data_IF_520135500318
#
_entry.id   IF_520135500318
#
_cell.length_a   1.000
_cell.length_b   1.000
_cell.length_c   1.000
_cell.angle_alpha   90.00
_cell.angle_beta   90.00
_cell.angle_gamma   90.00
#
_symmetry.space_group_name_H-M   'P 1'
#
loop_
_entity.id
_entity.type
_entity.pdbx_description
1 polymer ?
#
# COMPACT_ATOMS: atom_id res chain seq x y z
N UNK A 1 24.26 -22.91 4.63
CA UNK A 1 23.16 -22.03 4.34
C UNK A 1 22.17 -22.55 3.85
N UNK A 2 22.29 -24.11 3.36
CA UNK A 2 21.19 -25.54 3.25
C UNK A 2 20.52 -25.50 4.29
N UNK A 3 21.07 -25.85 5.32
CA UNK A 3 19.52 -26.05 6.87
C UNK A 3 18.64 -25.24 6.48
N UNK A 4 19.39 -23.44 7.03
CA UNK A 4 18.92 -22.20 6.81
C UNK A 4 17.50 -22.09 5.99
N UNK A 5 18.13 -22.51 4.47
CA UNK A 5 17.15 -22.90 3.36
C UNK A 5 16.17 -23.60 3.88
N UNK A 6 16.10 -24.93 4.51
CA UNK A 6 15.08 -25.78 4.58
C UNK A 6 14.71 -25.44 6.13
N UNK A 7 15.05 -24.62 6.83
CA UNK A 7 13.99 -24.38 7.68
C UNK A 7 13.49 -23.06 7.70
N UNK A 8 13.56 -22.50 6.84
CA UNK A 8 12.99 -20.88 6.07
C UNK A 8 11.72 -21.65 5.45
N UNK A 9 11.95 -22.64 4.56
CA UNK A 9 10.90 -23.45 3.70
C UNK A 9 9.52 -23.84 4.62
N UNK A 10 10.23 -24.46 5.87
CA UNK A 10 9.14 -25.32 6.78
C UNK A 10 8.50 -23.96 7.29
N UNK A 11 9.50 -22.92 8.04
CA UNK A 11 8.54 -21.42 8.52
C UNK A 11 7.36 -21.09 7.29
N UNK A 12 7.78 -20.83 6.50
CA UNK A 12 6.71 -20.05 5.23
C UNK A 12 6.21 -21.20 4.54
N UNK A 13 5.59 -22.50 4.71
CA UNK A 13 5.04 -23.43 4.63
C UNK A 13 5.16 -23.38 2.90
N UNK A 14 6.72 -23.54 2.06
CA UNK A 14 7.02 -23.42 0.92
C UNK A 14 6.71 -24.39 0.27
N UNK A 15 5.91 -24.80 -0.73
CA UNK A 15 5.73 -26.11 -1.81
C UNK A 15 6.43 -26.08 -3.16
N UNK A 16 7.70 -26.33 -3.65
CA UNK A 16 7.95 -27.03 -5.01
C UNK A 16 7.64 -27.54 -5.88
N UNK A 17 7.39 -27.22 -7.23
CA UNK A 17 6.58 -28.45 -8.45
C UNK A 17 7.73 -29.76 -8.18
N UNK A 18 9.13 -29.24 -7.99
CA UNK A 18 10.59 -30.43 -8.38
C UNK A 18 11.63 -29.89 -7.55
N UNK A 19 12.73 -30.37 -7.26
CA UNK A 19 13.77 -30.43 -7.44
C UNK A 19 14.23 -29.73 -7.97
N UNK A 20 14.38 -29.30 -8.99
CA UNK A 20 15.03 -28.50 -9.76
C UNK A 20 14.47 -27.06 -9.54
N UNK A 21 13.37 -26.93 -9.36
CA UNK A 21 12.79 -25.55 -9.09
C UNK A 21 13.33 -25.04 -7.72
N UNK A 22 13.05 -26.34 -6.70
CA UNK A 22 13.52 -26.17 -5.11
C UNK A 22 15.29 -25.57 -5.16
N UNK A 23 15.99 -25.90 -5.87
CA UNK A 23 17.86 -25.54 -6.34
C UNK A 23 17.65 -24.29 -6.82
N UNK A 24 16.90 -24.15 -7.87
CA UNK A 24 16.77 -22.69 -7.80
C UNK A 24 16.16 -21.61 -7.47
N UNK A 25 15.32 -22.08 -6.52
CA UNK A 25 15.02 -21.28 -5.22
C UNK A 25 15.77 -20.65 -3.86
N UNK A 26 16.77 -22.25 -4.08
CA UNK A 26 17.86 -21.92 -3.22
C UNK A 26 19.11 -21.09 -3.57
N UNK A 27 19.25 -20.91 -4.76
CA UNK A 27 20.60 -20.12 -5.08
C UNK A 27 19.70 -18.25 -5.18
N UNK A 28 18.15 -17.84 -5.43
CA UNK A 28 17.87 -17.15 -5.45
C UNK A 28 18.08 -16.61 -3.77
N UNK A 29 17.71 -17.15 -2.62
CA UNK A 29 17.28 -17.40 -1.07
C UNK A 29 18.58 -17.09 -0.81
N UNK A 30 19.76 -18.19 -1.25
CA UNK A 30 21.22 -17.73 -0.49
C UNK A 30 22.12 -15.99 -1.36
N UNK A 31 21.21 -16.12 -2.16
CA UNK A 31 21.82 -14.09 -2.40
C UNK A 31 21.10 -13.56 -2.02
N UNK A 32 19.67 -13.10 -1.82
CA UNK A 32 19.20 -12.31 -0.65
C UNK A 32 19.71 -12.44 0.53
N UNK A 33 19.79 -13.61 1.37
CA UNK A 33 20.50 -13.98 2.58
C UNK A 33 21.56 -13.01 3.12
N UNK A 34 22.75 -13.49 1.71
CA UNK A 34 24.11 -12.55 1.73
C UNK A 34 23.58 -10.85 1.77
N UNK A 35 22.99 -10.35 0.89
CA UNK A 35 22.47 -8.99 0.30
C UNK A 35 21.75 -8.43 2.04
N UNK A 36 20.74 -8.90 2.60
CA UNK A 36 20.02 -8.08 3.74
C UNK A 36 21.48 -8.72 4.66
N UNK A 37 22.18 -9.61 5.18
CA UNK A 37 23.54 -9.41 6.26
C UNK A 37 24.26 -8.28 5.70
N UNK A 38 24.83 -8.45 4.67
CA UNK A 38 25.62 -7.33 4.01
C UNK A 38 25.09 -5.65 4.82
N UNK A 39 24.26 -5.65 4.20
CA UNK A 39 23.39 -4.21 4.31
C UNK A 39 23.20 -3.84 5.90
N UNK A 40 22.20 -5.38 6.83
CA UNK A 40 22.40 -4.90 7.99
C UNK A 40 23.68 -4.40 8.86
N UNK A 41 24.56 -4.18 8.47
CA UNK A 41 25.75 -4.11 9.31
C UNK A 41 26.01 -2.60 9.14
N UNK A 42 25.57 -1.71 8.19
CA UNK A 42 25.73 -0.32 8.01
C UNK A 42 24.12 0.67 7.51
N UNK A 43 23.16 0.07 8.24
CA UNK A 43 21.80 0.50 8.00
C UNK A 43 21.31 0.36 9.74
N UNK A 44 20.86 1.96 9.72
CA UNK A 44 19.97 2.54 11.14
C UNK A 44 18.73 1.65 10.70
N UNK A 45 17.50 1.42 9.39
CA UNK A 45 16.56 0.23 9.38
C UNK A 45 17.35 -1.35 9.17
N UNK A 46 16.19 -2.48 9.61
CA UNK A 46 16.57 -3.37 9.10
C UNK A 46 15.64 -4.11 8.20
N UNK A 47 16.62 -5.22 7.56
CA UNK A 47 15.95 -6.20 6.28
C UNK A 47 15.54 -7.36 6.99
N UNK A 48 14.42 -8.20 6.77
CA UNK A 48 14.59 -9.56 7.08
C UNK A 48 14.82 -10.50 6.27
N UNK A 49 15.21 -12.07 6.36
CA UNK A 49 14.48 -13.20 5.84
C UNK A 49 13.61 -13.25 5.69
N UNK A 50 12.27 -12.30 4.99
CA UNK A 50 10.89 -12.56 5.53
C UNK A 50 10.26 -13.63 4.29
N UNK A 51 9.19 -13.55 4.04
CA UNK A 51 8.57 -14.61 2.83
C UNK A 51 8.86 -14.42 1.49
N UNK A 52 9.58 -13.12 1.38
CA UNK A 52 10.04 -13.29 -0.28
C UNK A 52 11.87 -13.73 -0.89
N UNK A 53 12.05 -14.33 0.74
CA UNK A 53 13.63 -14.45 0.20
C UNK A 53 14.11 -15.65 -0.64
N UNK A 54 12.85 -16.16 -1.60
CA UNK A 54 13.34 -16.71 -2.27
C UNK A 54 12.74 -16.57 -4.29
N UNK A 55 12.42 -15.05 -3.87
CA UNK A 55 12.05 -14.69 -5.38
C UNK A 55 12.88 -13.63 -5.85
N UNK A 56 13.16 -13.55 -7.10
CA UNK A 56 14.18 -12.89 -7.43
C UNK A 56 13.56 -11.36 -7.34
N UNK A 57 14.19 -10.76 -8.07
CA UNK A 57 13.38 -8.90 -7.45
C UNK A 57 12.13 -8.27 -9.00
N UNK A 58 12.21 -9.39 -9.48
CA UNK A 58 11.67 -9.27 -11.16
C UNK A 58 10.60 -10.03 -10.78
N UNK A 59 10.92 -11.19 -10.47
CA UNK A 59 8.81 -11.61 -9.88
C UNK A 59 8.61 -11.47 -8.69
N UNK A 60 9.03 -10.70 -7.71
CA UNK A 60 8.96 -10.07 -6.78
C UNK A 60 7.66 -8.59 -7.30
N UNK A 61 8.48 -7.67 -8.27
CA UNK A 61 8.10 -6.78 -8.60
C UNK A 61 6.51 -7.04 -9.75
N UNK A 62 6.44 -8.40 -10.07
CA UNK A 62 5.77 -8.64 -11.39
C UNK A 62 4.63 -9.29 -10.68
N UNK A 63 4.72 -9.99 -9.12
CA UNK A 63 3.45 -10.56 -8.71
C UNK A 63 2.91 -9.83 -7.09
N UNK A 64 3.83 -9.07 -6.93
CA UNK A 64 3.39 -7.90 -5.37
C UNK A 64 3.11 -6.95 -5.42
N UNK A 65 3.33 -6.18 -6.54
CA UNK A 65 3.12 -4.44 -7.06
C UNK A 65 2.05 -4.59 -8.17
N UNK A 66 1.45 -3.32 -8.59
CA UNK A 66 0.21 -3.15 -9.77
C UNK A 66 0.02 -1.73 -9.50
N UNK A 67 0.18 -0.49 -8.81
CA UNK A 67 0.04 0.48 -9.63
C UNK A 67 0.47 1.01 -11.13
N UNK A 68 -0.61 1.32 -11.61
CA UNK A 68 -0.46 1.70 -13.12
C UNK A 68 -0.43 3.09 -13.56
N UNK A 69 0.31 4.30 -12.66
CA UNK A 69 -0.05 5.50 -12.74
C UNK A 69 0.45 6.36 -14.61
N UNK A 70 1.67 5.80 -14.90
CA UNK A 70 1.75 5.67 -16.38
C UNK A 70 0.81 5.66 -17.88
N UNK A 71 -0.22 4.31 -17.83
CA UNK A 71 -0.79 3.84 -18.54
C UNK A 71 -2.01 4.42 -18.83
N UNK A 72 -2.96 4.59 -17.80
CA UNK A 72 -3.73 5.00 -17.45
C UNK A 72 -4.57 6.64 -17.40
N UNK A 73 -3.41 7.53 -17.76
CA UNK A 73 -3.86 9.27 -17.04
C UNK A 73 -3.75 9.96 -18.61
N UNK A 74 -4.38 9.37 -19.71
CA UNK A 74 -4.05 9.97 -21.10
C UNK A 74 -5.73 10.40 -21.17
N UNK A 75 -6.48 10.92 -20.18
CA UNK A 75 -7.79 10.74 -20.66
C UNK A 75 -8.72 12.05 -19.19
N UNK A 76 -8.29 12.21 -18.41
CA UNK A 76 -8.56 12.98 -17.21
C UNK A 76 -7.91 14.35 -16.42
N UNK A 77 -6.82 14.49 -17.59
CA UNK A 77 -6.70 15.72 -16.93
C UNK A 77 -7.84 16.95 -17.14
N UNK A 78 -9.13 16.95 -17.22
CA UNK A 78 -9.61 17.66 -16.43
C UNK A 78 -8.62 18.78 -15.09
N UNK A 79 -8.37 19.36 -15.39
CA UNK A 79 -8.05 20.47 -14.49
C UNK A 79 -9.35 20.97 -13.22
N UNK A 80 -9.79 20.21 -12.33
CA UNK A 80 -10.61 20.38 -11.19
C UNK A 80 -10.26 21.76 -10.25
N UNK A 81 -10.41 22.73 -10.92
CA UNK A 81 -10.03 23.87 -10.29
C UNK A 81 -10.63 24.07 -8.85
N UNK A 82 -10.76 23.46 -8.36
CA UNK A 82 -11.23 23.29 -6.78
C UNK A 82 -9.63 23.52 -6.03
N UNK A 83 -9.96 24.52 -5.08
CA UNK A 83 -8.63 24.68 -4.37
C UNK A 83 -8.61 23.49 -3.23
N UNK A 84 -7.49 22.54 -3.10
CA UNK A 84 -7.27 21.80 -1.98
C UNK A 84 -8.02 22.54 -0.63
N UNK A 85 -8.72 21.00 -0.25
CA UNK A 85 -9.32 21.16 1.20
C UNK A 85 -8.61 21.55 2.49
N UNK A 86 -7.69 21.15 2.13
CA UNK A 86 -6.84 21.49 3.38
C UNK A 86 -5.67 22.93 3.29
N UNK A 87 -5.91 22.97 1.77
CA UNK A 87 -4.41 23.96 2.10
C UNK A 87 -4.42 25.37 3.09
N UNK A 88 -5.43 26.36 3.54
CA UNK A 88 -5.58 27.27 4.63
C UNK A 88 -5.35 25.93 5.69
N UNK A 89 -5.11 25.11 5.74
CA UNK A 89 -4.89 24.49 7.45
C UNK A 89 -3.70 24.99 7.65
N UNK A 90 -3.12 25.25 9.00
CA UNK A 90 -1.66 25.88 9.61
C UNK A 90 -1.10 24.95 10.02
N UNK A 91 0.20 24.93 9.70
CA UNK A 91 0.64 23.77 10.46
C UNK A 91 1.15 23.31 11.69
N UNK A 92 0.56 24.36 12.52
CA UNK A 92 0.69 24.90 14.17
C UNK A 92 -0.66 24.46 14.60
N UNK A 93 -1.69 24.15 13.59
CA UNK A 93 -2.79 23.36 14.26
C UNK A 93 -2.93 22.01 14.15
N UNK A 94 -1.58 21.60 13.09
CA UNK A 94 -1.89 19.67 13.04
C UNK A 94 -1.62 19.20 14.19
N UNK A 95 -1.37 18.17 14.26
CA UNK A 95 -0.71 17.07 15.95
C UNK A 95 0.68 16.78 14.92
N UNK A 96 1.35 16.87 15.79
CA UNK A 96 3.43 16.37 15.78
C UNK A 96 2.94 15.04 15.58
N UNK A 97 1.82 14.21 15.62
CA UNK A 97 2.14 12.56 15.18
C UNK A 97 0.42 12.45 15.02
N UNK A 98 0.38 11.71 14.12
CA UNK A 98 -0.76 11.33 13.84
C UNK A 98 -0.57 9.38 13.69
N UNK A 99 -2.16 9.01 14.80
CA UNK A 99 -1.90 7.48 14.75
C UNK A 99 -3.12 6.90 14.51
N UNK A 100 -3.85 6.79 13.17
CA UNK A 100 -5.36 6.28 12.81
C UNK A 100 -5.80 4.87 13.50
N UNK A 101 -4.90 3.99 13.77
CA UNK A 101 -4.70 2.64 14.44
C UNK A 101 -5.24 3.03 15.50
N UNK A 102 -4.55 4.14 16.61
CA UNK A 102 -4.83 4.07 17.69
C UNK A 102 -6.27 4.93 17.85
N UNK A 103 -6.62 5.71 16.69
CA UNK A 103 -8.18 6.11 16.64
C UNK A 103 -9.21 5.20 16.44
N UNK A 104 -9.16 3.40 16.07
CA UNK A 104 -10.16 2.52 15.68
C UNK A 104 -10.46 2.76 13.89
N UNK A 105 -9.62 3.84 13.36
CA UNK A 105 -10.02 3.99 11.36
C UNK A 105 -9.21 2.98 10.99
N UNK A 106 -8.49 1.77 11.02
CA UNK A 106 -7.67 0.97 10.58
C UNK A 106 -8.34 -0.37 10.94
N UNK A 107 -8.47 -0.87 9.76
CA UNK A 107 -8.67 -2.36 9.79
C UNK A 107 -7.69 -3.33 9.78
N UNK A 108 -7.57 -4.84 10.07
CA UNK A 108 -6.59 -5.35 9.90
C UNK A 108 -5.60 -5.15 8.85
N UNK A 109 -4.05 -5.73 8.89
CA UNK A 109 -3.92 -5.83 7.69
C UNK A 109 -4.07 -7.24 7.03
N UNK A 110 -4.35 -7.07 5.74
CA UNK A 110 -4.75 -8.05 4.80
C UNK A 110 -3.68 -8.58 3.89
N UNK A 111 -3.80 -9.29 3.16
CA UNK A 111 -2.59 -10.11 2.22
C UNK A 111 -3.07 -10.41 0.73
N UNK A 112 -3.09 -9.38 -0.18
CA UNK A 112 -3.19 -9.23 -1.65
C UNK A 112 -2.53 -10.42 -2.48
N UNK A 113 -1.39 -11.50 -2.06
CA UNK A 113 -0.63 -12.86 -2.59
C UNK A 113 -0.85 -12.34 -3.95
N UNK A 114 -0.21 -12.96 -4.86
CA UNK A 114 0.49 -12.98 -6.02
C UNK A 114 -0.45 -11.79 -6.93
N UNK A 115 -1.33 -11.67 -6.68
CA UNK A 115 -1.74 -10.85 -7.66
C UNK A 115 -2.02 -8.95 -7.45
N UNK A 116 -1.89 -8.11 -8.56
CA UNK A 116 -0.99 -6.59 -8.57
C UNK A 116 -2.36 -5.76 -8.07
N UNK A 117 -3.36 -6.19 -7.13
CA UNK A 117 -4.57 -5.67 -6.39
C UNK A 117 -4.51 -4.58 -5.52
N UNK A 118 -2.80 -4.21 -5.71
CA UNK A 118 -2.60 -3.12 -4.18
C UNK A 118 -3.56 -1.68 -4.45
N UNK A 119 -3.39 -1.87 -5.66
CA UNK A 119 -4.32 -0.15 -5.76
C UNK A 119 -5.59 -0.52 -5.26
N UNK A 120 -6.54 -1.45 -5.04
CA UNK A 120 -7.68 -2.19 -4.61
C UNK A 120 -7.68 -1.53 -3.04
N UNK A 121 -6.66 -2.37 -2.34
CA UNK A 121 -6.46 -2.30 -1.06
C UNK A 121 -6.31 -0.99 -0.31
N UNK A 122 -5.64 -0.40 -1.01
CA UNK A 122 -5.02 1.18 -0.63
C UNK A 122 -5.86 1.72 -1.06
N UNK A 123 -7.12 1.76 -1.52
CA UNK A 123 -8.35 2.52 -2.07
C UNK A 123 -9.57 2.38 -0.99
N UNK A 124 -9.56 1.22 -0.29
CA UNK A 124 -10.21 0.28 0.40
C UNK A 124 -9.83 0.61 1.79
N UNK A 125 -8.55 0.49 1.96
CA UNK A 125 -7.90 1.00 3.66
C UNK A 125 -8.44 2.35 3.61
N UNK A 126 -8.35 3.84 2.63
CA UNK A 126 -8.41 5.26 2.64
C UNK A 126 -10.27 5.19 2.84
N UNK A 127 -10.80 4.52 2.12
CA UNK A 127 -12.93 4.32 2.44
C UNK A 127 -13.34 4.20 3.98
N UNK A 128 -12.30 2.77 4.18
CA UNK A 128 -12.82 2.37 5.64
C UNK A 128 -12.38 3.08 6.72
N UNK A 129 -11.29 3.88 6.58
CA UNK A 129 -10.93 4.74 7.52
C UNK A 129 -11.50 6.27 7.71
N UNK A 130 -11.78 6.75 6.73
CA UNK A 130 -12.51 7.79 6.69
C UNK A 130 -13.80 7.41 6.86
N UNK A 131 -14.30 6.10 6.61
CA UNK A 131 -15.76 5.84 7.16
C UNK A 131 -15.95 5.84 8.55
N UNK A 132 -15.37 5.29 8.98
CA UNK A 132 -15.00 5.50 10.55
C UNK A 132 -15.30 6.58 11.10
N UNK A 133 -14.09 7.42 10.66
CA UNK A 133 -14.20 9.21 11.05
C UNK A 133 -15.16 10.03 10.97
N UNK A 134 -15.70 9.96 9.79
CA UNK A 134 -17.55 10.50 9.62
C UNK A 134 -18.64 9.71 10.61
N UNK A 135 -18.14 8.76 10.24
CA UNK A 135 -19.98 7.84 10.51
C UNK A 135 -19.45 6.99 11.62
N UNK A 136 -18.63 7.06 12.67
CA UNK A 136 -18.40 6.47 14.09
C UNK A 136 -18.12 4.83 13.63
N UNK A 137 -18.32 4.19 12.67
CA UNK A 137 -18.17 2.77 12.31
C UNK A 137 -16.85 2.25 11.31
N UNK A 138 -16.08 1.46 11.74
CA UNK A 138 -15.12 0.85 10.86
C UNK A 138 -15.75 -0.45 10.76
N UNK A 139 -15.90 -0.81 9.22
CA UNK A 139 -16.46 -2.21 8.55
C UNK A 139 -15.15 -2.47 7.52
N UNK A 140 -14.48 -3.89 7.49
CA UNK A 140 -13.92 -4.27 6.66
C UNK A 140 -14.63 -4.36 5.06
N UNK A 141 -14.15 -3.78 4.06
CA UNK A 141 -14.99 -3.71 2.87
C UNK A 141 -14.39 -4.54 1.17
N UNK A 142 -14.89 -5.16 0.58
CA UNK A 142 -14.26 -5.91 -0.10
C UNK A 142 -13.37 -5.38 -1.42
N UNK A 143 -12.22 -5.61 -0.84
CA UNK A 143 -11.25 -5.86 -2.43
C UNK A 143 -11.37 -6.35 -3.21
N UNK A 144 -12.13 -7.61 -3.70
CA UNK A 144 -12.46 -8.24 -4.60
C UNK A 144 -12.91 -7.47 -5.10
N UNK A 145 -14.08 -6.92 -5.11
CA UNK A 145 -15.42 -6.13 -5.62
C UNK A 145 -14.82 -5.34 -6.39
N UNK A 146 -13.64 -4.51 -5.99
CA UNK A 146 -13.15 -3.44 -7.20
C UNK A 146 -12.31 -4.37 -8.26
N UNK A 147 -11.64 -5.50 -7.54
CA UNK A 147 -10.93 -6.25 -8.40
C UNK A 147 -11.77 -7.17 -10.08
N UNK A 148 -13.00 -7.26 -9.85
CA UNK A 148 -14.11 -7.79 -10.55
C UNK A 148 -14.78 -6.88 -10.81
N UNK A 149 -15.06 -6.06 -10.57
CA UNK A 149 -16.07 -4.82 -11.34
C UNK A 149 -15.77 -3.51 -11.60
N UNK A 150 -14.62 -2.61 -11.38
CA UNK A 150 -13.74 -1.93 -11.86
C UNK A 150 -13.54 -1.95 -13.24
N UNK A 151 -13.88 -2.02 -14.24
CA UNK A 151 -13.92 -1.51 -15.37
C UNK A 151 -12.31 -1.09 -16.05
N UNK A 152 -12.22 0.02 -15.60
CA UNK A 152 -11.51 0.87 -15.51
C UNK A 152 -9.87 0.46 -15.47
N UNK A 153 -9.83 -0.19 -14.32
CA UNK A 153 -8.76 -1.58 -14.35
C UNK A 153 -8.61 -2.58 -14.74
N UNK A 154 -7.65 -2.95 -14.17
CA UNK A 154 -7.37 -4.16 -14.92
C UNK A 154 -7.01 -5.53 -14.06
N UNK A 155 -7.56 -5.45 -12.51
CA UNK A 155 -7.88 -6.36 -11.50
C UNK A 155 -6.56 -6.53 -11.22
N UNK A 156 -5.79 -7.90 -11.65
CA UNK A 156 -4.23 -8.21 -10.56
C UNK A 156 -3.69 -7.78 -11.95
N UNK A 157 -3.68 -7.39 -13.00
CA UNK A 157 -2.98 -6.87 -13.80
C UNK A 157 -2.37 -5.15 -13.62
N UNK A 158 -3.13 -4.38 -12.24
CA UNK A 158 -2.69 -3.53 -11.91
C UNK A 158 -4.21 -2.62 -12.04
N UNK A 159 -3.61 -1.25 -11.45
CA UNK A 159 -5.15 0.19 -11.57
C UNK A 159 -4.13 0.96 -10.46
N UNK A 160 -5.68 1.95 -10.48
CA UNK A 160 -5.56 3.27 -9.64
C UNK A 160 -6.13 3.26 -8.69
N UNK A 161 -6.30 3.92 -7.76
CA UNK A 161 -6.83 4.58 -6.38
C UNK A 161 -7.96 5.15 -7.35
N UNK A 162 -7.72 6.06 -7.99
CA UNK A 162 -8.90 6.94 -8.36
C UNK A 162 -10.09 6.50 -9.00
N UNK A 163 -9.37 5.97 -10.06
CA UNK A 163 -10.47 4.67 -10.62
C UNK A 163 -10.93 3.60 -10.08
N UNK A 164 -10.45 3.11 -9.11
CA UNK A 164 -11.42 2.64 -7.33
C UNK A 164 -12.35 3.49 -7.31
N UNK A 165 -11.75 4.61 -7.08
CA UNK A 165 -12.86 5.80 -6.23
C UNK A 165 -14.00 6.61 -7.07
N UNK A 166 -13.97 6.45 -8.37
CA UNK A 166 -15.07 6.80 -9.96
C UNK A 166 -16.01 4.87 -9.64
N UNK A 167 -15.48 4.18 -9.49
CA UNK A 167 -15.92 2.94 -9.36
C UNK A 167 -17.16 2.76 -8.68
N UNK A 168 -16.47 3.30 -7.50
CA UNK A 168 -17.41 3.16 -5.92
C UNK A 168 -18.29 4.14 -6.19
N UNK A 169 -18.24 5.41 -6.40
CA UNK A 169 -19.35 6.51 -6.45
C UNK A 169 -20.11 5.92 -7.47
N UNK A 170 -20.25 5.13 -8.74
CA UNK A 170 -20.61 5.24 -9.85
C UNK A 170 -22.29 3.60 -9.93
N UNK A 171 -21.05 2.97 -8.49
CA UNK A 171 -21.78 1.72 -7.59
C UNK A 171 -22.78 1.93 -6.67
N UNK A 172 -22.78 3.13 -6.43
CA UNK A 172 -22.79 3.84 -4.84
C UNK A 172 -23.24 3.26 -3.56
N UNK A 173 -21.30 2.41 -3.87
CA UNK A 173 -20.83 2.23 -3.08
C UNK A 173 -19.59 0.58 -3.34
N UNK A 174 -19.25 0.49 -1.72
CA UNK A 174 -18.89 -0.85 -1.59
C UNK A 174 -19.77 -1.90 -1.09
N UNK A 175 -19.90 -3.12 -1.13
CA UNK A 175 -20.33 -4.17 -0.32
C UNK A 175 -18.88 -4.66 1.40
N UNK A 176 -19.39 -5.35 1.62
CA UNK A 176 -18.41 -5.94 2.94
C UNK A 176 -17.26 -6.86 1.98
N UNK A 177 -16.16 -7.31 3.20
CA UNK A 177 -15.40 -8.30 2.87
C UNK A 177 -15.90 -9.55 2.90
N UNK A 178 -16.82 -9.74 3.96
CA UNK A 178 -17.83 -10.72 4.40
C UNK A 178 -18.34 -11.18 3.08
N UNK A 179 -18.97 -10.55 2.22
CA UNK A 179 -20.04 -10.75 1.22
C UNK A 179 -19.31 -11.17 0.37
N UNK A 180 -18.36 -10.25 -0.18
CA UNK A 180 -17.60 -10.70 -1.48
C UNK A 180 -15.98 -10.46 -0.86
N UNK A 181 -15.63 -12.36 -0.58
CA UNK A 181 -14.57 -12.16 0.19
C UNK A 181 -13.19 -12.26 -1.23
N UNK A 182 -12.19 -11.72 -0.57
CA UNK A 182 -10.99 -11.94 -1.80
C UNK A 182 -10.08 -12.86 -1.86
N UNK A 183 -9.70 -13.44 -2.95
CA UNK A 183 -9.50 -14.79 -3.84
C UNK A 183 -8.36 -14.49 -4.40
N UNK A 184 -7.57 -13.71 -4.07
CA UNK A 184 -6.72 -13.19 -4.84
C UNK A 184 -5.85 -13.55 -6.42
N UNK A 185 -7.31 -13.64 -7.14
CA UNK A 185 -6.96 -13.84 -8.90
C UNK A 185 -8.26 -12.71 -8.90
N UNK A 186 -8.49 -12.47 -10.64
CA UNK A 186 -9.36 -12.22 -11.41
C UNK A 186 -10.33 -13.21 -10.95
N UNK A 187 -11.83 -12.39 -11.15
CA UNK A 187 -12.78 -12.90 -11.02
C UNK A 187 -14.19 -12.39 -11.92
N UNK A 188 -15.08 -12.86 -12.19
CA UNK A 188 -16.35 -12.48 -12.48
C UNK A 188 -16.79 -11.47 -11.43
N UNK A 189 -17.36 -10.27 -12.16
CA UNK A 189 -18.02 -9.71 -11.31
C UNK A 189 -19.23 -9.90 -10.88
N UNK A 190 -19.67 -10.01 -9.64
CA UNK A 190 -21.12 -10.74 -8.99
C UNK A 190 -21.87 -9.62 -8.78
N UNK A 191 -22.71 -9.00 -9.49
CA UNK A 191 -23.39 -7.76 -9.59
C UNK A 191 -24.70 -7.62 -8.32
N UNK A 192 -25.30 -8.86 -8.06
CA UNK A 192 -26.19 -9.42 -7.00
C UNK A 192 -25.35 -9.20 -5.84
N UNK A 193 -24.15 -9.31 -5.19
CA UNK A 193 -23.36 -8.80 -4.35
C UNK A 193 -23.13 -7.31 -4.16
N UNK A 194 -22.16 -6.94 -5.02
CA UNK A 194 -21.84 -5.46 -5.47
C UNK A 194 -22.83 -4.61 -5.57
N UNK A 195 -24.51 -5.00 -5.55
CA UNK A 195 -25.15 -4.05 -5.38
C UNK A 195 -25.32 -4.00 -3.66
N UNK A 196 -24.94 -5.20 -2.68
CA UNK A 196 -25.24 -5.07 -1.57
C UNK A 196 -23.78 -4.05 -0.43
N UNK A 197 -24.45 -2.68 -1.21
CA UNK A 197 -23.61 -1.75 -0.87
C UNK A 197 -24.10 -1.19 0.84
N UNK A 198 -22.70 -0.94 1.75
CA UNK A 198 -22.58 -0.74 3.04
C UNK A 198 -22.21 0.60 3.16
N UNK A 199 -21.36 0.89 2.41
CA UNK A 199 -20.67 2.39 2.33
C UNK A 199 -20.39 2.37 1.24
N UNK A 200 -20.65 4.23 1.22
CA UNK A 200 -20.43 4.75 -0.05
C UNK A 200 -19.44 6.53 -0.01
N UNK A 201 -19.15 6.76 -0.91
CA UNK A 201 -18.59 8.05 -0.86
C UNK A 201 -18.95 9.36 -1.88
N UNK A 202 -19.15 9.97 -1.49
CA UNK A 202 -19.36 11.51 -2.51
C UNK A 202 -18.68 11.89 -3.21
N UNK A 203 -17.48 12.11 -3.23
CA UNK A 203 -16.07 12.18 -4.20
C UNK A 203 -15.14 11.41 -3.42
N UNK A 204 -13.39 12.01 -4.41
CA UNK A 204 -12.58 11.45 -3.98
C UNK A 204 -11.38 13.32 -4.29
N UNK A 205 -10.68 13.54 -3.62
CA UNK A 205 -9.94 14.74 -3.90
C UNK A 205 -8.39 14.01 -4.01
N UNK A 206 -7.73 14.77 -4.62
CA UNK A 206 -6.02 14.42 -5.20
C UNK A 206 -5.42 15.78 -3.91
N UNK A 207 -4.32 14.85 -3.78
CA UNK A 207 -3.15 15.90 -2.43
C UNK A 207 -2.51 16.39 -3.65
N UNK A 208 -2.22 18.13 -3.76
CA UNK A 208 -1.26 18.47 -4.52
C UNK A 208 0.17 17.50 -4.99
N UNK A 209 0.59 17.15 -5.79
CA UNK A 209 1.53 16.73 -6.36
C UNK A 209 3.43 17.42 -5.82
N UNK A 210 3.83 16.10 -5.47
CA UNK A 210 5.08 16.70 -5.22
C UNK A 210 5.47 17.94 -3.81
N UNK A 211 4.21 17.00 -2.90
CA UNK A 211 4.21 18.32 -1.75
C UNK A 211 3.89 17.32 -0.49
N UNK A 212 4.80 17.23 0.15
CA UNK A 212 4.50 16.11 1.67
C UNK A 212 3.76 17.23 2.76
N UNK A 213 3.91 18.30 2.69
CA UNK A 213 3.80 19.35 3.44
C UNK A 213 1.84 19.40 3.27
N UNK A 214 1.63 19.30 2.09
CA UNK A 214 -0.04 18.97 1.67
C UNK A 214 -0.78 17.65 2.10
N UNK A 215 0.09 16.51 1.77
CA UNK A 215 -0.37 15.04 2.30
C UNK A 215 -0.03 15.17 3.80
N UNK A 216 0.74 15.58 4.62
CA UNK A 216 0.37 15.83 6.12
C UNK A 216 -0.74 16.12 6.40
N UNK A 217 -1.16 17.68 6.02
CA UNK A 217 -2.56 17.99 6.18
C UNK A 217 -3.71 16.92 5.79
N UNK A 218 -3.54 16.72 4.71
CA UNK A 218 -5.08 15.25 4.05
C UNK A 218 -4.63 14.16 5.27
N UNK A 219 -3.63 13.52 5.44
CA UNK A 219 -3.23 12.24 6.74
C UNK A 219 -3.74 12.96 8.13
N UNK A 220 -3.74 14.27 8.14
CA UNK A 220 -3.85 14.26 9.61
C UNK A 220 -5.36 14.60 9.76
N UNK A 221 -6.52 14.53 8.73
CA UNK A 221 -7.68 14.57 8.85
C UNK A 221 -8.28 12.57 8.57
N UNK A 222 -7.85 11.93 7.79
CA UNK A 222 -8.21 10.81 7.83
C UNK A 222 -6.59 10.26 6.93
N UNK A 223 -6.90 8.87 7.32
CA UNK A 223 -6.51 7.77 5.75
C UNK A 223 -6.17 8.21 4.32
N UNK A 224 -5.27 8.19 3.49
CA UNK A 224 -4.84 8.60 2.33
C UNK A 224 -4.02 7.34 1.82
N UNK A 225 -4.73 7.21 0.20
CA UNK A 225 -4.08 6.26 -0.27
C UNK A 225 -2.67 7.20 -1.18
N UNK A 226 -1.65 6.33 -1.58
CA UNK A 226 -0.50 7.00 -1.94
C UNK A 226 -0.07 5.70 -2.60
N UNK A 227 0.57 6.05 -3.89
CA UNK A 227 1.32 5.26 -4.84
C UNK A 227 2.95 5.45 -4.52
N UNK A 228 4.30 4.47 -4.39
CA UNK A 228 4.85 4.78 -4.36
C UNK A 228 6.05 3.55 -5.02
N UNK A 229 7.36 3.98 -4.90
CA UNK A 229 8.00 2.82 -5.97
C UNK A 229 8.51 1.72 -4.77
N UNK A 230 7.50 0.65 -4.74
CA UNK A 230 7.47 -0.55 -3.91
C UNK A 230 8.57 -1.53 -3.90
N UNK A 231 8.80 -1.59 -5.59
CA UNK A 231 9.41 -3.40 -5.93
C UNK A 231 10.76 -2.96 -5.56
N UNK A 232 11.46 -1.86 -5.24
CA UNK A 232 13.19 -2.60 -4.78
C UNK A 232 13.26 -3.24 -3.59
N UNK A 233 14.30 -3.74 -4.08
CA UNK A 233 15.10 -4.79 -3.16
C UNK A 233 14.73 -4.90 -1.45
N UNK A 234 14.94 -3.36 -1.49
CA UNK A 234 15.17 -2.69 -0.03
C UNK A 234 13.95 -2.86 0.57
N UNK A 235 12.65 -2.52 -0.35
CA UNK A 235 11.39 -2.51 0.51
C UNK A 235 10.93 -3.70 0.59
N UNK A 236 11.31 -4.68 -0.53
CA UNK A 236 11.03 -6.41 -0.68
C UNK A 236 11.53 -6.90 0.68
N UNK A 237 12.97 -6.22 1.36
CA UNK A 237 12.77 -6.93 2.45
C UNK A 237 12.58 -6.25 3.78
N UNK A 238 12.38 -5.24 3.71
CA UNK A 238 11.98 -4.45 4.71
C UNK A 238 11.25 -5.31 6.03
N UNK A 239 11.97 -4.37 7.05
CA UNK A 239 11.27 -5.65 8.52
C UNK A 239 11.46 -4.50 9.47
N UNK A 240 11.86 -3.39 9.76
CA UNK A 240 11.73 -2.65 11.04
C UNK A 240 12.47 -0.77 11.11
N UNK A 241 12.36 -0.08 11.87
CA UNK A 241 12.89 1.01 11.87
C UNK A 241 12.13 1.46 11.01
N UNK A 242 12.35 3.39 10.73
CA UNK A 242 12.33 4.21 9.79
C UNK A 242 13.17 4.24 8.21
N UNK A 243 12.57 3.59 7.05
CA UNK A 243 12.74 3.30 6.25
C UNK A 243 13.94 4.38 5.35
N UNK A 244 15.15 4.74 5.35
CA UNK A 244 15.76 5.72 4.10
C UNK A 244 16.81 4.64 3.44
N UNK A 245 16.01 3.70 2.96
CA UNK A 245 16.70 2.83 1.59
C UNK A 245 16.37 3.41 0.17
N UNK A 246 17.30 2.57 -0.46
CA UNK A 246 17.50 3.45 -2.40
C UNK A 246 16.01 3.13 -2.68
N UNK A 247 15.54 4.15 -3.42
CA UNK A 247 14.26 3.82 -4.46
C UNK A 247 14.11 4.73 -5.65
N UNK A 248 13.67 4.44 -6.81
CA UNK A 248 13.22 5.18 -7.90
C UNK A 248 11.95 5.92 -7.56
N UNK A 249 11.72 6.88 -8.23
CA UNK A 249 10.17 7.71 -8.50
C UNK A 249 9.14 6.63 -9.27
N UNK A 250 9.80 5.65 -10.02
CA UNK A 250 9.22 4.72 -10.58
C UNK A 250 7.63 4.27 -9.90
N UNK A 251 6.92 5.00 -9.81
CA UNK A 251 5.53 4.52 -9.37
C UNK A 251 4.72 2.89 -9.84
N UNK A 252 5.25 2.08 -8.50
CA UNK A 252 4.49 0.26 -9.00
C UNK A 252 4.02 -0.10 -8.00
N UNK A 253 3.57 0.63 -6.85
CA UNK A 253 2.65 0.10 -5.74
C UNK A 253 2.33 1.31 -5.02
N UNK A 254 0.71 1.08 -4.25
CA UNK A 254 0.10 1.68 -3.42
C UNK A 254 -0.28 0.81 -2.16
N UNK A 255 -0.09 2.19 -1.40
CA UNK A 255 -0.32 1.58 -0.04
C UNK A 255 -1.29 2.61 0.74
N UNK A 256 -1.55 2.53 2.03
CA UNK A 256 -2.55 3.50 2.45
C UNK A 256 -1.62 4.03 3.66
N UNK A 257 -1.53 5.60 3.50
CA UNK A 257 -0.69 6.48 4.85
C UNK A 257 -1.89 6.57 6.00
N UNK A 258 -1.53 6.00 6.96
CA UNK A 258 -2.59 6.04 7.95
C UNK A 258 -1.94 6.93 9.31
N UNK A 259 -0.87 7.38 9.20
CA UNK A 259 -0.22 8.53 10.18
C UNK A 259 0.72 9.00 9.68
N UNK A 260 1.54 9.57 10.78
CA UNK A 260 3.07 9.73 10.75
C UNK A 260 3.61 10.58 11.96
N UNK A 261 4.93 10.59 12.45
CA UNK A 261 5.36 11.27 13.60
C UNK A 261 6.57 10.95 13.33
N UNK A 262 7.30 11.27 14.82
CA UNK A 262 8.86 11.23 14.96
C UNK A 262 9.56 10.38 15.78
N UNK A 263 10.36 10.05 15.39
CA UNK A 263 11.11 8.71 16.29
C UNK A 263 12.08 9.73 17.05
N UNK A 264 12.37 8.77 18.49
CA UNK A 264 13.25 9.46 19.38
C UNK A 264 14.16 9.94 18.72
N UNK A 265 14.82 9.76 18.11
CA UNK A 265 15.99 10.53 17.09
C UNK A 265 15.95 11.69 16.36
N UNK A 266 14.90 12.41 16.45
CA UNK A 266 14.39 12.93 15.56
C UNK A 266 13.97 12.81 14.34
N UNK A 267 14.25 11.35 13.69
CA UNK A 267 13.60 10.83 12.21
C UNK A 267 12.09 11.34 12.34
N UNK A 268 11.63 11.86 11.32
CA UNK A 268 10.51 12.20 11.27
C UNK A 268 10.04 10.68 10.03
N UNK A 269 8.99 10.69 10.16
CA UNK A 269 8.39 9.08 9.35
C UNK A 269 6.81 9.13 8.92
N UNK A 270 6.15 8.57 7.92
CA UNK A 270 4.88 8.21 7.37
C UNK A 270 4.79 6.70 8.36
N UNK A 271 3.83 6.38 8.28
CA UNK A 271 2.89 5.56 8.77
C UNK A 271 2.20 4.50 7.72
N UNK A 272 2.78 3.61 6.62
CA UNK A 272 2.23 3.27 6.28
C UNK A 272 1.46 1.84 6.26
N UNK A 273 0.40 1.74 5.68
CA UNK A 273 -0.51 0.18 5.67
C UNK A 273 -0.17 -0.74 4.58
N UNK A 274 0.93 -1.73 4.12
CA UNK A 274 0.77 -2.35 3.21
C UNK A 274 0.23 -3.03 3.39
N UNK A 275 -0.40 -4.47 2.09
CA UNK A 275 -0.92 -4.74 1.77
C UNK A 275 -0.20 -6.91 1.55
N UNK A 276 0.70 -7.08 2.43
CA UNK A 276 1.64 -8.33 1.81
C UNK A 276 1.16 -8.61 2.93
N UNK A 277 0.32 -9.25 3.81
CA UNK A 277 0.23 -9.53 4.93
C UNK A 277 1.15 -8.69 6.55
N UNK A 278 0.64 -9.48 7.60
CA UNK A 278 1.41 -9.28 8.92
C UNK A 278 3.13 -9.69 9.32
N UNK A 279 3.07 -10.92 8.34
CA UNK A 279 4.86 -11.44 8.75
C UNK A 279 5.66 -10.07 7.99
N UNK A 280 5.62 -9.18 7.02
CA UNK A 280 6.11 -8.27 6.28
C UNK A 280 6.36 -7.20 7.09
N UNK A 281 7.35 -6.61 7.02
CA UNK A 281 7.68 -5.08 8.01
C UNK A 281 7.54 -5.25 9.46
N UNK A 282 6.85 -4.16 9.95
CA UNK A 282 6.35 -3.77 11.25
C UNK A 282 4.99 -4.31 11.47
N UNK A 283 4.55 -5.59 11.51
CA UNK A 283 3.49 -6.39 11.43
C UNK A 283 2.65 -5.98 10.35
N UNK A 284 3.18 -5.60 9.26
CA UNK A 284 2.28 -5.50 7.89
C UNK A 284 2.49 -4.19 7.47
N UNK A 285 3.22 -3.24 8.71
CA UNK A 285 2.88 -1.80 8.35
C UNK A 285 4.52 -1.25 8.10
N UNK A 286 4.97 -0.04 7.59
CA UNK A 286 6.47 0.43 7.01
C UNK A 286 5.95 1.78 7.75
N UNK A 287 7.09 2.32 8.30
CA UNK A 287 7.55 3.73 8.87
C UNK A 287 8.64 4.36 7.53
N UNK A 288 8.17 5.20 7.08
CA UNK A 288 9.12 5.55 5.56
C UNK A 288 9.22 7.08 6.08
N UNK A 289 11.07 7.46 5.41
CA UNK A 289 11.05 8.63 6.06
C UNK A 289 10.53 10.13 5.86
N UNK A 290 9.60 10.82 6.05
CA UNK A 290 9.04 12.48 5.80
C UNK A 290 10.07 13.23 6.08
N UNK A 291 9.75 14.63 5.84
CA UNK A 291 10.24 15.70 5.17
C UNK A 291 11.62 15.37 4.24
N UNK A 292 12.21 15.21 3.19
CA UNK A 292 13.14 14.61 2.78
C UNK A 292 13.05 16.16 1.33
N UNK A 293 14.40 16.02 1.09
CA UNK A 293 15.10 16.91 0.45
C UNK A 293 14.09 16.89 -0.87
N UNK A 294 13.77 15.42 -1.68
CA UNK A 294 13.15 15.88 -2.80
C UNK A 294 11.95 15.84 -2.31
N UNK A 295 11.10 16.46 -3.72
CA UNK A 295 9.97 17.24 -3.65
C UNK A 295 8.74 15.92 -3.62
N UNK A 296 9.32 15.10 -4.56
CA UNK A 296 8.16 13.85 -5.07
C UNK A 296 8.37 13.19 -3.28
N UNK A 297 8.97 13.08 -1.97
CA UNK A 297 8.84 12.58 -0.98
C UNK A 297 9.65 10.91 -1.36
N UNK A 298 10.05 10.51 -0.01
CA UNK A 298 11.01 9.25 -0.80
C UNK A 298 10.16 8.00 -1.19
N UNK A 299 10.56 7.59 -2.10
CA UNK A 299 9.95 6.65 -3.39
C UNK A 299 9.28 7.12 -3.95
N UNK A 300 9.19 8.39 -4.07
CA UNK A 300 7.76 9.17 -5.02
C UNK A 300 6.93 9.08 -3.95
N UNK A 301 6.66 8.92 -2.88
CA UNK A 301 5.39 8.56 -2.02
C UNK A 301 4.50 10.18 -2.06
N UNK A 302 5.19 11.03 -2.28
CA UNK A 302 4.68 12.48 -2.35
C UNK A 302 3.65 13.07 -3.89
N UNK A 303 4.05 12.08 -4.83
CA UNK A 303 3.65 12.10 -6.23
C UNK A 303 2.34 11.87 -6.59
N UNK A 304 1.60 10.84 -5.85
CA UNK A 304 0.39 10.36 -6.22
C UNK A 304 -0.33 9.85 -5.43
N UNK A 305 -1.12 10.94 -4.34
CA UNK A 305 -2.11 11.11 -3.06
C UNK A 305 -3.31 11.16 -3.25
N UNK A 306 -4.30 10.28 -2.97
CA UNK A 306 -5.70 11.00 -3.01
C UNK A 306 -6.35 10.40 -1.78
N UNK A 307 -7.73 11.15 -1.94
CA UNK A 307 -8.43 10.47 -0.28
C UNK A 307 -9.71 10.60 -0.88
N UNK A 308 -10.58 9.40 -0.66
CA UNK A 308 -12.22 9.64 -0.41
C UNK A 308 -12.74 11.01 -0.10
N UNK A 309 -13.83 10.98 -0.32
CA UNK A 309 -14.53 12.09 0.64
C UNK A 309 -16.30 11.28 0.87
N UNK A 310 -16.49 11.47 2.30
CA UNK A 310 -17.85 10.76 2.84
C UNK A 310 -18.77 11.32 3.18
#
# INVERSE_FOLDING_TARGET
MQNRHDEWIGKHCRVYADVKEKNSRYVVFKSNVERIEHLNKRRTFKLAVNQFADLTNDEFRAMYTGYKGGSVLSSQSGIRTSSFRYQNVSFGALPISVDWRKKGAVTPIKNQGSCGSCWAFSAVGAIEGATQIKKGKLISLSEQQLVDCDTKDFGCSGGLMDSAFQYIMANGGLTTKSNYPYIAQDGTCNYKKAKQNTTSITGFEDVPVNNEAALMKAVAHQPVSVALEGGGLDFQFYSSGVFTGECSTDLDHAVTAVGYGESTNGTKYWILKNSWGPNWGENGYMRIQKDVKDKEGLCGLAMKASYPTI
#
